data_IF_582406491279
#
_entry.id   IF_582406491279
#
_cell.length_a   1.000
_cell.length_b   1.000
_cell.length_c   1.000
_cell.angle_alpha   90.00
_cell.angle_beta   90.00
_cell.angle_gamma   90.00
#
_symmetry.space_group_name_H-M   'P 1'
#
loop_
_entity.id
_entity.type
_entity.pdbx_description
1 polymer ?
#
# COMPACT_ATOMS: atom_id res chain seq x y z
N UNK A 1 15.82 8.63 -31.62
CA UNK A 1 15.74 9.40 -30.66
C UNK A 1 14.83 10.21 -30.07
N UNK A 2 14.57 10.50 -28.98
CA UNK A 2 13.73 11.58 -28.38
C UNK A 2 14.25 12.96 -28.13
N UNK A 3 14.15 14.24 -29.07
CA UNK A 3 14.48 15.29 -28.40
C UNK A 3 13.58 15.65 -27.72
N UNK A 4 14.11 16.17 -26.18
CA UNK A 4 13.03 17.29 -26.00
C UNK A 4 13.64 18.71 -25.89
N UNK A 5 12.75 19.52 -25.31
CA UNK A 5 12.97 21.54 -25.24
C UNK A 5 14.45 21.56 -24.46
N UNK A 6 15.11 20.73 -23.75
CA UNK A 6 16.44 21.06 -22.54
C UNK A 6 17.19 19.84 -22.97
N UNK A 7 16.59 18.42 -23.52
CA UNK A 7 17.82 17.15 -23.28
C UNK A 7 16.77 16.49 -24.78
N UNK A 8 18.18 16.26 -25.05
CA UNK A 8 18.26 15.18 -26.13
C UNK A 8 18.41 13.57 -25.35
N UNK A 9 17.54 12.26 -25.22
CA UNK A 9 17.64 11.21 -25.42
C UNK A 9 17.46 9.49 -26.09
N UNK A 10 18.31 8.87 -26.28
CA UNK A 10 18.59 7.93 -26.93
C UNK A 10 18.01 6.65 -26.60
N UNK A 11 16.94 6.05 -26.81
CA UNK A 11 16.28 5.00 -26.49
C UNK A 11 16.28 3.54 -27.40
N UNK A 12 17.78 2.60 -26.58
CA UNK A 12 17.38 1.43 -27.74
C UNK A 12 16.39 0.66 -27.36
N UNK A 13 15.75 -0.17 -28.15
CA UNK A 13 14.46 -0.83 -28.88
C UNK A 13 15.22 -2.50 -29.36
N UNK A 14 14.70 -3.55 -28.99
CA UNK A 14 15.31 -4.91 -29.25
C UNK A 14 14.57 -4.72 -30.89
N UNK A 15 15.39 -5.00 -31.75
CA UNK A 15 14.92 -5.61 -33.19
C UNK A 15 13.91 -6.29 -33.30
N UNK A 16 12.91 -7.27 -32.91
CA UNK A 16 11.96 -7.61 -33.21
C UNK A 16 10.62 -6.93 -32.13
N UNK A 17 10.59 -5.55 -31.54
CA UNK A 17 9.78 -4.56 -31.29
C UNK A 17 9.06 -4.12 -32.47
N UNK A 18 7.98 -4.05 -32.29
CA UNK A 18 7.24 -2.84 -33.05
C UNK A 18 6.86 -2.08 -32.66
N UNK A 19 7.35 -0.72 -33.51
CA UNK A 19 7.42 0.91 -32.77
C UNK A 19 6.15 1.23 -32.96
N UNK A 20 5.48 2.11 -31.41
CA UNK A 20 4.39 3.03 -31.89
C UNK A 20 4.62 4.14 -32.35
N UNK A 21 5.61 4.54 -32.44
CA UNK A 21 5.73 6.29 -32.80
C UNK A 21 6.19 6.39 -34.04
N UNK A 22 6.01 7.42 -34.88
CA UNK A 22 7.13 7.51 -36.31
C UNK A 22 7.95 8.82 -36.17
N UNK A 23 8.65 9.34 -36.89
CA UNK A 23 9.28 10.37 -36.77
C UNK A 23 8.36 11.45 -37.64
N UNK A 24 8.49 12.68 -35.80
CA UNK A 24 7.42 13.70 -36.35
C UNK A 24 6.37 13.70 -35.41
N UNK A 25 6.23 12.64 -34.55
CA UNK A 25 5.08 12.76 -33.50
C UNK A 25 5.98 13.25 -32.46
N UNK A 26 4.93 13.98 -31.57
CA UNK A 26 5.10 14.55 -30.43
C UNK A 26 4.76 13.61 -29.23
N UNK A 27 5.79 13.42 -28.62
CA UNK A 27 5.93 11.81 -27.32
C UNK A 27 5.79 12.80 -26.22
N UNK A 28 4.97 12.61 -24.90
CA UNK A 28 4.12 12.70 -23.84
C UNK A 28 5.45 12.20 -22.91
N UNK A 29 6.29 12.49 -21.59
CA UNK A 29 6.75 11.62 -20.58
C UNK A 29 5.89 10.43 -20.03
N UNK A 30 6.05 9.37 -20.35
CA UNK A 30 5.66 8.18 -19.86
C UNK A 30 5.32 7.15 -20.88
N UNK A 31 5.15 7.73 -22.38
CA UNK A 31 4.83 7.35 -23.25
C UNK A 31 5.06 5.93 -23.97
N UNK A 32 4.48 5.23 -24.55
CA UNK A 32 5.11 3.98 -24.66
C UNK A 32 5.57 4.47 -26.15
N UNK A 33 7.08 3.58 -26.51
CA UNK A 33 7.52 3.79 -27.88
C UNK A 33 7.59 2.37 -28.50
N UNK A 34 7.46 1.22 -28.07
CA UNK A 34 7.24 0.07 -28.33
C UNK A 34 5.81 -0.80 -28.03
N UNK A 35 5.48 -1.83 -28.98
CA UNK A 35 4.42 -3.07 -28.07
C UNK A 35 5.19 -3.81 -27.07
N UNK A 36 4.23 -4.64 -26.57
CA UNK A 36 4.56 -5.09 -25.58
C UNK A 36 4.43 -4.13 -24.11
N UNK A 37 4.56 -4.97 -23.23
CA UNK A 37 4.08 -4.62 -21.82
C UNK A 37 5.12 -3.88 -21.18
N UNK A 38 4.52 -3.04 -20.28
CA UNK A 38 5.49 -2.65 -19.47
C UNK A 38 6.09 -2.50 -18.70
N UNK A 39 7.50 -2.43 -17.91
CA UNK A 39 7.70 -2.77 -16.61
C UNK A 39 6.72 -1.37 -15.52
N UNK A 40 6.23 -2.01 -14.72
CA UNK A 40 5.42 -1.16 -13.76
C UNK A 40 6.44 -0.67 -13.10
N UNK A 41 7.72 -0.98 -12.31
CA UNK A 41 8.57 0.46 -11.69
C UNK A 41 9.21 0.99 -12.69
N UNK A 42 9.04 0.98 -13.74
CA UNK A 42 10.15 1.67 -14.74
C UNK A 42 9.30 3.01 -15.00
N UNK A 43 7.66 2.17 -14.97
CA UNK A 43 6.41 3.69 -14.66
C UNK A 43 6.60 4.46 -13.96
N UNK A 44 6.25 3.51 -13.01
CA UNK A 44 6.31 4.56 -11.46
C UNK A 44 7.38 5.70 -11.40
N UNK A 45 8.62 5.61 -12.14
CA UNK A 45 9.42 6.12 -12.01
C UNK A 45 9.54 7.69 -12.79
N UNK A 46 9.10 6.90 -13.90
CA UNK A 46 8.73 8.34 -15.53
C UNK A 46 7.69 9.03 -14.66
N UNK A 47 6.38 8.58 -14.27
CA UNK A 47 4.85 9.02 -14.24
C UNK A 47 4.73 9.12 -12.47
N UNK A 48 3.50 8.87 -12.11
CA UNK A 48 3.36 8.72 -10.85
C UNK A 48 2.75 7.54 -10.23
N UNK A 49 2.00 7.71 -9.12
CA UNK A 49 1.57 6.35 -8.62
C UNK A 49 0.11 6.16 -9.51
N UNK A 50 -1.03 7.10 -9.64
CA UNK A 50 -1.65 7.20 -9.97
C UNK A 50 -1.60 6.45 -11.25
N UNK A 51 -1.12 6.62 -12.44
CA UNK A 51 -1.26 6.06 -13.36
C UNK A 51 -0.56 4.66 -13.97
N UNK A 52 0.20 4.24 -12.50
CA UNK A 52 0.60 2.95 -12.02
C UNK A 52 -0.53 1.93 -11.77
N UNK A 53 -1.59 2.49 -11.04
CA UNK A 53 -2.37 1.93 -10.40
C UNK A 53 -3.41 1.33 -11.77
N UNK A 54 -3.59 2.47 -12.23
CA UNK A 54 -4.56 2.84 -13.63
C UNK A 54 -4.00 1.62 -14.74
N UNK A 55 -2.83 1.76 -14.90
CA UNK A 55 -2.19 0.69 -16.05
C UNK A 55 -2.34 -0.85 -15.42
N UNK A 56 -1.84 -1.21 -14.00
CA UNK A 56 -2.37 -2.30 -13.29
C UNK A 56 -3.41 -3.28 -13.18
N UNK A 57 -4.58 -2.07 -13.09
CA UNK A 57 -5.90 -2.78 -12.96
C UNK A 57 -6.38 -2.63 -14.25
N UNK A 58 -5.80 -1.69 -15.60
CA UNK A 58 -6.21 -1.98 -17.17
C UNK A 58 -5.41 -3.57 -17.19
N UNK A 59 -4.69 -3.72 -17.14
CA UNK A 59 -4.26 -4.88 -17.65
C UNK A 59 -4.61 -6.00 -17.03
N UNK A 60 -4.85 -6.31 -15.61
CA UNK A 60 -5.15 -7.59 -15.07
C UNK A 60 -6.92 -7.62 -15.25
N UNK A 61 -7.77 -6.63 -15.34
CA UNK A 61 -8.77 -6.65 -15.79
C UNK A 61 -9.14 -6.93 -17.35
N UNK A 62 -9.05 -6.02 -18.02
CA UNK A 62 -9.21 -6.57 -19.81
C UNK A 62 -8.44 -7.13 -20.56
N UNK A 63 -7.15 -7.12 -19.98
CA UNK A 63 -6.54 -8.44 -20.88
C UNK A 63 -6.54 -9.68 -20.24
N UNK A 64 -6.64 -9.99 -19.01
CA UNK A 64 -6.71 -11.17 -18.77
C UNK A 64 -8.09 -12.00 -18.07
N UNK A 65 -8.52 -11.10 -17.39
CA UNK A 65 -9.78 -11.61 -16.79
C UNK A 65 -11.46 -11.85 -17.31
N UNK A 66 -11.37 -10.64 -18.62
CA UNK A 66 -12.26 -10.38 -19.18
C UNK A 66 -12.54 -11.10 -20.66
N UNK A 67 -10.68 -10.84 -21.05
CA UNK A 67 -10.62 -11.74 -22.31
C UNK A 67 -10.87 -13.47 -21.76
N UNK A 68 -10.90 -14.21 -20.53
CA UNK A 68 -11.31 -15.51 -20.09
C UNK A 68 -12.49 -15.49 -19.76
N UNK A 69 -13.96 -14.07 -20.11
CA UNK A 69 -15.08 -14.00 -19.87
C UNK A 69 -15.35 -14.37 -18.39
N UNK A 70 -14.39 -14.37 -17.61
CA UNK A 70 -14.68 -13.42 -15.62
C UNK A 70 -14.76 -12.47 -15.51
N UNK A 71 -15.59 -11.73 -15.31
CA UNK A 71 -16.15 -10.81 -14.50
C UNK A 71 -15.79 -10.52 -12.80
N UNK A 72 -15.00 -9.67 -12.81
CA UNK A 72 -14.87 -9.34 -11.12
C UNK A 72 -14.77 -7.61 -11.52
N UNK A 73 -15.08 -7.35 -10.04
CA UNK A 73 -15.79 -5.46 -10.04
C UNK A 73 -13.98 -5.17 -9.59
N UNK A 74 -14.02 -4.33 -10.50
CA UNK A 74 -12.52 -3.50 -9.95
C UNK A 74 -12.02 -2.92 -8.74
N UNK A 75 -12.77 -3.09 -8.06
CA UNK A 75 -12.79 -3.06 -6.38
C UNK A 75 -11.76 -3.86 -5.85
N UNK A 76 -12.15 -4.70 -6.33
CA UNK A 76 -10.81 -6.05 -5.43
C UNK A 76 -9.77 -5.57 -5.73
N UNK A 77 -9.60 -5.67 -7.57
CA UNK A 77 -8.45 -5.76 -7.92
C UNK A 77 -7.46 -4.19 -7.46
N UNK A 78 -8.22 -3.27 -7.17
CA UNK A 78 -7.93 -2.15 -6.78
C UNK A 78 -7.10 -1.76 -5.38
N UNK A 79 -8.02 -2.87 -4.62
CA UNK A 79 -7.78 -2.94 -2.91
C UNK A 79 -6.59 -3.99 -2.69
N UNK A 80 -6.20 -5.29 -3.88
CA UNK A 80 -5.16 -5.52 -4.12
C UNK A 80 -3.74 -4.74 -4.49
N UNK A 81 -4.07 -4.24 -5.82
CA UNK A 81 -3.02 -2.99 -5.97
C UNK A 81 -2.29 -1.83 -5.09
N UNK A 82 -3.65 -1.62 -4.01
CA UNK A 82 -3.41 -0.69 -3.13
C UNK A 82 -2.08 -1.12 -2.43
N UNK A 83 -2.26 -2.25 -1.63
CA UNK A 83 -1.39 -2.92 -1.14
C UNK A 83 0.28 -3.31 -1.36
N UNK A 84 0.55 -3.19 -3.01
CA UNK A 84 1.55 -3.01 -3.53
C UNK A 84 2.39 -1.59 -3.53
N UNK A 85 1.41 -0.58 -3.49
CA UNK A 85 2.06 0.56 -2.78
C UNK A 85 1.72 1.67 -1.78
N UNK A 86 2.18 0.28 -0.76
CA UNK A 86 1.69 1.18 0.39
C UNK A 86 3.74 1.48 1.13
N UNK A 87 4.44 1.27 0.29
CA UNK A 87 5.70 1.54 0.71
C UNK A 87 6.52 3.14 0.34
N UNK A 88 6.80 3.83 1.36
CA UNK A 88 7.95 5.00 0.61
C UNK A 88 9.34 4.47 1.34
N UNK A 89 10.15 4.38 0.10
CA UNK A 89 11.55 4.72 0.43
C UNK A 89 12.10 5.87 0.67
N UNK A 90 13.15 6.41 1.70
CA UNK A 90 13.23 7.63 2.24
C UNK A 90 14.72 7.63 0.79
N UNK A 91 14.42 8.89 0.48
CA UNK A 91 15.65 9.23 -0.39
C UNK A 91 16.51 10.49 -0.19
N UNK A 92 16.08 11.02 1.19
CA UNK A 92 16.83 12.00 2.39
C UNK A 92 15.93 12.24 3.45
N UNK A 93 16.34 11.98 4.55
CA UNK A 93 16.26 12.03 5.91
C UNK A 93 16.04 13.08 5.89
N UNK A 94 16.32 14.28 5.48
CA UNK A 94 16.09 15.44 6.34
C UNK A 94 16.50 15.64 7.86
N UNK A 95 15.72 16.66 8.35
CA UNK A 95 16.08 16.53 10.43
C UNK A 95 14.81 15.93 10.25
N UNK A 96 14.97 14.69 10.11
CA UNK A 96 14.12 13.97 10.59
C UNK A 96 14.64 12.51 11.31
N UNK A 97 13.90 11.91 11.98
CA UNK A 97 14.82 10.65 12.61
C UNK A 97 14.89 9.67 12.09
N UNK A 98 14.55 9.54 10.37
CA UNK A 98 14.11 8.38 9.62
C UNK A 98 15.61 8.38 9.30
N UNK A 99 15.74 7.37 8.75
CA UNK A 99 17.71 6.80 7.91
C UNK A 99 16.88 6.48 6.57
N UNK A 100 17.99 7.54 5.43
CA UNK A 100 17.85 7.54 4.38
C UNK A 100 18.05 5.82 3.78
N UNK A 101 17.28 5.65 3.09
CA UNK A 101 16.94 4.09 2.06
C UNK A 101 15.87 3.41 2.82
N UNK A 102 15.18 3.45 4.06
CA UNK A 102 14.59 3.07 4.79
C UNK A 102 13.60 2.97 4.04
N UNK A 103 12.73 1.90 4.76
CA UNK A 103 11.57 1.42 3.58
C UNK A 103 10.34 1.99 4.65
N UNK A 104 9.72 2.61 4.95
CA UNK A 104 8.39 3.15 5.70
C UNK A 104 6.96 3.16 5.13
N UNK A 105 5.89 2.62 6.27
CA UNK A 105 4.42 2.75 5.76
C UNK A 105 4.40 4.39 4.92
N UNK A 106 3.70 4.41 4.34
CA UNK A 106 2.90 6.22 3.50
C UNK A 106 2.70 6.43 4.95
N UNK A 107 1.85 6.13 5.82
CA UNK A 107 1.35 6.88 7.00
C UNK A 107 2.20 7.15 8.02
N UNK A 108 3.09 6.48 8.83
CA UNK A 108 4.63 6.84 9.50
C UNK A 108 5.27 7.49 8.59
N UNK A 109 5.53 7.28 7.35
CA UNK A 109 6.49 8.81 7.10
C UNK A 109 5.70 10.16 7.21
N UNK A 110 4.23 10.17 6.50
CA UNK A 110 3.40 11.19 6.71
C UNK A 110 3.34 12.40 8.38
N UNK A 111 3.43 10.72 9.12
CA UNK A 111 2.92 11.24 10.75
C UNK A 111 4.72 11.49 11.55
N UNK A 112 6.13 11.17 10.62
CA UNK A 112 7.43 11.45 11.14
C UNK A 112 7.25 13.26 10.54
N UNK A 113 7.35 13.09 9.20
CA UNK A 113 7.32 14.38 8.89
C UNK A 113 5.72 15.74 9.28
N UNK A 114 4.82 15.44 9.58
CA UNK A 114 3.98 15.73 10.63
C UNK A 114 4.30 17.07 11.85
N UNK A 115 4.96 15.38 13.04
CA UNK A 115 4.68 15.45 14.19
C UNK A 115 6.14 16.36 14.33
N UNK A 116 7.39 16.49 12.88
CA UNK A 116 8.36 16.93 14.04
C UNK A 116 9.39 18.48 12.90
N UNK A 117 8.78 18.53 11.86
CA UNK A 117 9.42 19.50 10.86
C UNK A 117 8.86 20.34 10.53
N UNK A 118 7.27 20.04 10.14
CA UNK A 118 6.26 21.62 10.08
C UNK A 118 6.35 22.54 10.96
N UNK A 119 6.31 21.95 12.14
CA UNK A 119 5.64 22.71 13.57
C UNK A 119 7.14 23.51 13.81
N UNK A 120 8.17 22.95 13.08
CA UNK A 120 9.45 23.57 13.45
C UNK A 120 10.15 24.52 12.80
N UNK A 121 9.59 24.21 11.72
CA UNK A 121 10.29 25.02 10.53
C UNK A 121 11.86 24.11 10.13
N UNK A 122 11.98 23.34 10.26
CA UNK A 122 13.27 22.56 9.67
C UNK A 122 12.66 21.38 8.48
N UNK A 123 13.37 21.41 7.78
CA UNK A 123 13.60 20.10 6.44
C UNK A 123 12.72 19.02 6.77
N UNK A 124 11.98 18.95 5.67
CA UNK A 124 11.09 17.15 6.17
C UNK A 124 12.03 15.87 5.31
N UNK A 125 11.87 14.70 5.38
CA UNK A 125 12.20 14.01 4.94
C UNK A 125 11.21 13.93 3.69
N UNK A 126 12.07 13.28 2.49
CA UNK A 126 11.72 13.44 0.91
C UNK A 126 11.81 11.60 1.11
N UNK A 127 11.32 11.63 -0.08
CA UNK A 127 10.89 9.91 -0.21
C UNK A 127 10.26 9.59 -1.55
N UNK A 128 9.98 8.29 -1.90
CA UNK A 128 9.85 7.34 -3.49
C UNK A 128 9.21 6.43 -3.26
N UNK A 129 7.45 6.94 -3.51
CA UNK A 129 6.53 5.90 -3.68
C UNK A 129 8.14 4.27 -3.75
N UNK A 130 7.40 3.17 -3.58
CA UNK A 130 8.25 2.45 -4.02
C UNK A 130 6.95 0.96 -4.45
N UNK A 131 7.30 0.25 -5.42
CA UNK A 131 6.37 -0.68 -6.11
C UNK A 131 6.90 -2.05 -5.42
N UNK A 132 6.34 -2.54 -5.05
CA UNK A 132 6.38 -4.08 -4.16
C UNK A 132 5.38 -5.16 -4.61
N UNK A 133 6.10 -6.50 -5.13
CA UNK A 133 5.14 -7.34 -5.39
C UNK A 133 4.83 -8.35 -4.31
N UNK A 134 3.39 -8.90 -4.59
CA UNK A 134 2.63 -9.11 -3.52
C UNK A 134 3.34 -10.07 -2.32
N UNK A 135 4.26 -10.87 -2.67
CA UNK A 135 4.91 -11.91 -1.64
C UNK A 135 6.15 -11.17 -0.75
N UNK A 136 6.87 -9.74 -1.40
CA UNK A 136 7.92 -9.12 -0.57
C UNK A 136 7.07 -7.89 0.22
N UNK A 137 5.85 -7.45 0.17
CA UNK A 137 4.99 -6.69 0.71
C UNK A 137 4.42 -7.20 2.13
N UNK A 138 4.29 -8.50 1.73
CA UNK A 138 3.96 -9.87 2.98
C UNK A 138 4.90 -9.57 3.69
N UNK A 139 6.10 -9.41 3.38
CA UNK A 139 7.05 -9.66 4.56
C UNK A 139 7.95 -8.91 4.90
N UNK A 140 7.83 -7.81 4.40
CA UNK A 140 7.77 -6.35 4.97
C UNK A 140 6.29 -6.07 5.65
N UNK A 141 6.01 -6.37 6.21
CA UNK A 141 4.69 -6.08 6.92
C UNK A 141 5.19 -5.61 8.61
N UNK A 142 4.42 -4.78 9.47
CA UNK A 142 4.86 -4.34 10.70
C UNK A 142 4.72 -5.42 11.48
N UNK A 143 3.63 -6.31 11.45
CA UNK A 143 3.67 -7.19 12.37
C UNK A 143 4.57 -8.87 11.77
N UNK A 144 5.45 -8.85 13.02
CA UNK A 144 6.55 -9.95 12.64
C UNK A 144 5.90 -11.45 12.57
N UNK A 145 4.83 -11.71 13.76
CA UNK A 145 3.72 -12.72 13.36
C UNK A 145 3.18 -13.03 12.38
N UNK A 146 2.32 -12.15 11.34
CA UNK A 146 2.29 -12.50 10.32
C UNK A 146 3.10 -12.26 9.25
N UNK A 147 4.11 -11.73 9.46
CA UNK A 147 5.07 -11.99 8.15
C UNK A 147 6.12 -13.43 8.62
N UNK A 148 6.28 -14.03 9.68
CA UNK A 148 6.91 -15.29 9.91
C UNK A 148 6.42 -16.73 9.84
N UNK A 149 4.66 -16.24 9.83
CA UNK A 149 3.37 -16.97 9.73
C UNK A 149 3.73 -17.53 8.08
N UNK A 150 4.04 -16.63 7.11
CA UNK A 150 4.21 -16.70 6.11
C UNK A 150 5.30 -17.54 5.30
N UNK A 151 6.51 -17.15 5.68
CA UNK A 151 7.92 -17.37 4.56
C UNK A 151 8.79 -16.51 5.27
N UNK A 152 10.07 -17.42 5.61
CA UNK A 152 11.02 -16.72 5.95
C UNK A 152 11.48 -16.89 6.96
N UNK A 153 10.60 -17.32 8.51
CA UNK A 153 10.46 -17.85 9.48
C UNK A 153 11.69 -17.19 10.00
N UNK A 154 12.62 -18.01 10.08
CA UNK A 154 13.74 -17.62 10.79
C UNK A 154 14.32 -16.37 10.59
N UNK A 155 14.58 -15.90 9.11
CA UNK A 155 15.02 -14.49 9.21
C UNK A 155 14.24 -13.73 10.19
N UNK A 156 12.96 -13.93 9.87
CA UNK A 156 11.94 -12.86 10.05
C UNK A 156 11.71 -12.58 11.61
N UNK A 157 11.71 -13.85 12.42
CA UNK A 157 12.35 -13.71 13.82
C UNK A 157 13.29 -13.37 14.43
N UNK A 158 14.53 -13.65 14.05
CA UNK A 158 16.02 -13.02 14.09
C UNK A 158 15.64 -11.30 13.99
N UNK A 159 15.52 -11.09 12.93
CA UNK A 159 15.55 -9.90 12.77
C UNK A 159 14.73 -9.01 13.85
N UNK A 160 13.70 -9.85 14.44
CA UNK A 160 12.03 -9.00 15.15
C UNK A 160 13.17 -9.62 16.60
N UNK A 161 14.05 -10.41 16.88
CA UNK A 161 14.30 -10.27 18.34
C UNK A 161 15.36 -9.71 18.30
N UNK A 162 16.40 -9.19 17.38
CA UNK A 162 17.75 -8.03 17.35
C UNK A 162 16.95 -6.56 17.82
N UNK A 163 15.97 -6.31 16.92
CA UNK A 163 15.21 -4.80 16.85
C UNK A 163 14.63 -5.15 18.23
N UNK A 164 14.37 -5.52 18.80
CA UNK A 164 13.21 -5.90 20.04
C UNK A 164 11.91 -5.43 19.77
N UNK A 165 11.22 -6.04 18.30
CA UNK A 165 10.28 -5.57 17.83
C UNK A 165 9.02 -5.89 18.66
N UNK A 166 7.93 -4.85 19.14
CA UNK A 166 6.86 -5.36 19.94
C UNK A 166 5.48 -5.38 18.48
N UNK A 167 4.96 -6.60 18.62
CA UNK A 167 3.09 -6.70 17.82
C UNK A 167 1.96 -6.47 17.80
N UNK A 168 1.70 -5.58 17.68
CA UNK A 168 -0.20 -4.91 18.27
C UNK A 168 -0.77 -5.48 17.93
N UNK A 169 -0.74 -6.49 17.70
CA UNK A 169 -2.09 -7.57 16.49
C UNK A 169 -3.37 -6.92 16.33
N UNK A 170 -2.52 -6.05 15.54
CA UNK A 170 -4.05 -5.04 14.64
C UNK A 170 -4.76 -6.20 13.46
N UNK A 171 -4.16 -7.03 13.10
CA UNK A 171 -4.10 -7.89 12.18
C UNK A 171 -5.29 -9.15 12.07
N UNK A 172 -5.99 -9.57 11.57
CA UNK A 172 -6.46 -10.80 11.65
C UNK A 172 -5.57 -11.97 11.65
N UNK A 173 -4.43 -12.20 10.95
CA UNK A 173 -3.88 -13.28 11.35
C UNK A 173 -3.48 -13.73 12.54
N UNK A 174 -2.42 -12.54 12.57
CA UNK A 174 -2.40 -12.74 14.95
C UNK A 174 -3.12 -13.21 15.42
N UNK A 175 -4.50 -12.30 15.33
CA UNK A 175 -5.13 -12.70 16.72
C UNK A 175 -5.48 -14.31 16.21
N UNK A 176 -5.68 -14.80 15.38
CA UNK A 176 -5.96 -16.41 14.71
C UNK A 176 -5.08 -17.02 15.34
N UNK A 177 -3.50 -16.79 15.31
CA UNK A 177 -2.62 -17.30 15.89
C UNK A 177 -2.33 -17.11 17.27
N UNK A 178 -2.79 -16.57 18.24
CA UNK A 178 -2.83 -16.43 19.74
C UNK A 178 -4.14 -16.91 20.14
N UNK A 179 -5.50 -17.20 19.52
CA UNK A 179 -6.40 -17.58 19.48
C UNK A 179 -7.43 -16.26 20.21
N UNK A 180 -6.91 -15.01 20.11
CA UNK A 180 -7.88 -13.53 20.52
C UNK A 180 -8.93 -13.67 19.36
N UNK A 181 -10.25 -12.62 19.58
CA UNK A 181 -11.05 -12.63 18.83
C UNK A 181 -10.65 -11.59 17.96
N UNK A 182 -10.83 -12.04 16.65
CA UNK A 182 -10.59 -11.24 15.90
C UNK A 182 -10.75 -9.76 15.44
N UNK A 183 -10.34 -8.32 14.82
CA UNK A 183 -10.25 -7.33 15.18
C UNK A 183 -11.62 -7.15 14.05
N UNK A 184 -12.33 -7.70 13.83
CA UNK A 184 -13.47 -7.51 11.77
C UNK A 184 -14.97 -7.92 12.41
N UNK A 185 -15.56 -7.19 11.63
CA UNK A 185 -17.13 -7.88 12.56
C UNK A 185 -17.76 -7.31 13.33
N UNK A 186 -18.32 -8.19 14.12
CA UNK A 186 -19.00 -8.25 15.09
C UNK A 186 -17.86 -8.30 16.37
N UNK A 187 -16.66 -8.51 16.25
CA UNK A 187 -15.25 -8.10 16.80
C UNK A 187 -14.51 -7.26 17.27
N UNK A 188 -15.53 -6.03 16.42
CA UNK A 188 -14.69 -5.00 16.44
C UNK A 188 -15.23 -4.32 18.24
N UNK A 189 -14.10 -3.40 18.52
CA UNK A 189 -14.70 -3.32 19.41
C UNK A 189 -16.10 -1.95 19.93
N UNK A 190 -16.43 -1.63 19.01
CA UNK A 190 -17.67 -0.87 18.65
C UNK A 190 -18.94 -1.67 18.98
N UNK A 191 -18.94 -2.60 18.40
CA UNK A 191 -19.86 -3.41 18.83
C UNK A 191 -19.98 -4.13 19.87
N UNK A 192 -18.81 -4.53 20.60
CA UNK A 192 -18.96 -4.63 22.10
C UNK A 192 -19.04 -4.49 23.67
N UNK A 193 -18.86 -2.88 22.59
CA UNK A 193 -19.20 -2.01 23.61
C UNK A 193 -20.82 -1.20 23.93
N UNK A 194 -21.25 -1.76 23.04
CA UNK A 194 -22.58 -1.41 22.81
C UNK A 194 -23.45 -2.20 23.95
N UNK A 195 -24.10 -1.06 25.33
CA UNK A 195 -25.42 -1.87 26.10
C UNK A 195 -25.89 -1.55 25.48
N UNK A 196 -27.36 -2.84 25.71
CA UNK A 196 -29.09 -2.67 25.52
C UNK A 196 -28.71 -1.32 26.68
N UNK A 197 -29.47 -0.58 26.21
CA UNK A 197 -30.61 0.45 27.63
C UNK A 197 -31.76 -0.18 27.60
N UNK A 198 -32.17 -0.53 28.76
CA UNK A 198 -33.06 -1.04 29.62
C UNK A 198 -34.12 0.02 29.60
N UNK A 199 -35.59 0.43 28.68
CA UNK A 199 -36.33 0.75 29.21
C UNK A 199 -37.20 0.57 29.77
N UNK A 200 -37.10 0.56 31.64
CA UNK A 200 -37.92 -0.55 32.28
C UNK A 200 -38.60 1.07 32.79
N UNK A 201 -39.64 1.49 32.52
CA UNK A 201 -40.68 2.38 33.17
C UNK A 201 -41.24 1.71 33.81
N UNK A 202 -41.16 2.29 35.46
CA UNK A 202 -41.78 1.96 36.63
C UNK A 202 -43.28 1.86 36.44
N UNK A 203 -43.53 0.79 36.41
CA UNK A 203 -45.35 0.90 36.65
C UNK A 203 -45.67 1.27 38.04
N UNK A 204 -46.20 2.38 37.82
CA UNK A 204 -46.54 3.46 39.14
C UNK A 204 -47.42 2.66 39.65
N UNK A 205 -47.93 1.57 39.36
CA UNK A 205 -49.91 1.08 40.20
C UNK A 205 -49.47 0.12 41.11
N UNK A 206 -48.82 0.19 42.47
CA UNK A 206 -49.62 -0.30 43.86
C UNK A 206 -50.29 0.81 44.17
N UNK A 207 -51.59 0.70 43.99
CA UNK A 207 -52.51 1.27 44.72
C UNK A 207 -52.46 0.51 46.34
N UNK A 208 -52.45 0.84 48.00
CA UNK A 208 -52.87 0.77 48.59
C UNK A 208 -54.02 -0.26 48.65
N UNK A 209 -54.40 -0.88 49.37
CA UNK A 209 -55.48 -1.70 50.09
C UNK A 209 -55.63 -1.09 51.38
N UNK A 210 -56.84 -0.47 51.37
CA UNK A 210 -57.29 -0.33 52.51
C UNK A 210 -57.72 -1.31 53.74
#
# INVERSE_FOLDING_TARGET
MVQGEVETRSYTAPYNARLKVVEGDTVTRGQVLTEGSIDPKELLKVTDMTAVQEYLLHEVQKKVYRMQGVEIGDKHVEVMVRQMLRKVRVADAGDTDVLPGTLLDVHQFTEANKKKVLFEGKRPATGRPVLLGITKASLETDSFLSAASFQETTRVLTDAAIKGKRDELLGLKENVIIGKLVPAGTGMPNYRKVKPVSQVQPSDDMVPVE
#
